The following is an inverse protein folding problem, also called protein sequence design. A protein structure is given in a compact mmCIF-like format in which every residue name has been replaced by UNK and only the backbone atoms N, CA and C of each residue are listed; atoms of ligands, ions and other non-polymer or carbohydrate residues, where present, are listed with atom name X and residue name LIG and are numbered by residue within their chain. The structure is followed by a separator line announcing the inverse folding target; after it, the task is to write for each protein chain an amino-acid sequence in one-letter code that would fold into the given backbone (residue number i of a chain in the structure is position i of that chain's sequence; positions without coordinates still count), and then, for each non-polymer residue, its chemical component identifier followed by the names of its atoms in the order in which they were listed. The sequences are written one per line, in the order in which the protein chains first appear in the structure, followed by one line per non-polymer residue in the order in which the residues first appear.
data_IF_753888894200
#
_entry.id   IF_753888894200
#
_cell.length_a   1.000
_cell.length_b   1.000
_cell.length_c   1.000
_cell.angle_alpha   90.00
_cell.angle_beta   90.00
_cell.angle_gamma   90.00
#
_symmetry.space_group_name_H-M   'P 1'
#
loop_
_entity.id
_entity.type
_entity.pdbx_description
1 polymer ?
#
# COMPACT_ATOMS: atom_id res chain seq x y z
N UNK A 1 25.12 11.03 -3.74
CA UNK A 1 24.56 11.58 -5.24
C UNK A 1 24.29 10.51 -6.16
N UNK A 2 23.21 10.25 -6.58
CA UNK A 2 22.66 9.85 -7.69
C UNK A 2 23.15 9.84 -9.09
N UNK A 3 23.99 8.81 -9.91
CA UNK A 3 24.10 9.05 -11.10
C UNK A 3 23.50 8.19 -11.88
N UNK A 4 22.57 9.22 -12.91
CA UNK A 4 21.60 8.56 -13.89
C UNK A 4 22.29 8.06 -15.22
N UNK A 5 22.59 7.14 -15.88
CA UNK A 5 23.07 6.50 -16.91
C UNK A 5 21.93 6.57 -17.68
N UNK A 6 22.26 7.10 -18.75
CA UNK A 6 21.37 6.51 -20.31
C UNK A 6 21.83 5.48 -21.11
N UNK A 7 21.22 4.71 -22.05
CA UNK A 7 21.69 3.91 -22.82
C UNK A 7 21.09 4.12 -23.90
N UNK A 8 21.37 4.42 -25.11
CA UNK A 8 21.54 4.63 -26.72
C UNK A 8 20.93 3.71 -27.34
N UNK A 9 21.57 2.14 -27.04
CA UNK A 9 20.84 1.29 -27.90
C UNK A 9 20.37 -0.01 -27.72
N UNK A 10 18.66 0.08 -27.50
CA UNK A 10 18.06 -0.55 -26.47
C UNK A 10 18.10 -1.69 -25.21
N UNK A 11 19.02 -0.99 -24.65
CA UNK A 11 19.88 -1.77 -23.14
C UNK A 11 20.28 -2.83 -22.94
N UNK A 12 21.06 -2.51 -23.82
CA UNK A 12 21.89 -3.95 -24.42
C UNK A 12 23.06 -3.82 -22.98
N UNK A 13 23.73 -2.63 -23.35
CA UNK A 13 24.92 -2.15 -22.66
C UNK A 13 24.66 -2.12 -21.06
N UNK A 14 23.39 -1.70 -20.63
CA UNK A 14 22.92 -1.15 -19.41
C UNK A 14 22.40 -2.77 -18.33
N UNK A 15 21.95 -3.34 -19.09
CA UNK A 15 21.86 -5.16 -18.79
C UNK A 15 23.78 -5.56 -18.46
N UNK A 16 24.31 -5.52 -19.09
CA UNK A 16 25.61 -5.85 -18.93
C UNK A 16 26.51 -5.05 -17.92
N UNK A 17 27.01 -3.92 -18.13
CA UNK A 17 26.83 -2.62 -16.80
C UNK A 17 26.34 -3.34 -15.32
N UNK A 18 24.95 -3.71 -15.52
CA UNK A 18 24.77 -3.90 -13.57
C UNK A 18 24.97 -4.89 -13.17
N UNK A 19 25.70 -5.67 -13.77
CA UNK A 19 26.06 -7.13 -13.84
C UNK A 19 28.10 -6.76 -12.74
N UNK A 20 28.44 -5.48 -13.24
CA UNK A 20 29.80 -5.17 -12.91
C UNK A 20 29.88 -3.77 -12.41
N UNK A 21 30.73 -3.73 -11.54
CA UNK A 21 31.53 -2.78 -10.69
C UNK A 21 31.89 -1.68 -11.59
N UNK A 22 31.35 -0.76 -11.46
CA UNK A 22 32.24 0.87 -11.88
C UNK A 22 32.36 1.88 -11.28
N UNK A 23 33.78 2.21 -11.44
CA UNK A 23 34.59 3.23 -11.16
C UNK A 23 33.85 4.79 -11.26
N UNK A 24 33.24 5.52 -10.50
CA UNK A 24 32.80 6.91 -10.44
C UNK A 24 32.76 7.67 -9.26
N UNK A 25 33.46 8.91 -9.23
CA UNK A 25 33.35 9.66 -8.59
C UNK A 25 34.72 9.49 -7.36
N UNK A 26 35.95 8.67 -7.51
CA UNK A 26 37.02 8.10 -6.73
C UNK A 26 36.72 6.17 -6.14
N UNK A 27 35.44 6.23 -6.63
CA UNK A 27 35.51 5.10 -5.83
C UNK A 27 34.58 3.62 -6.87
N UNK A 28 34.80 2.80 -6.35
CA UNK A 28 33.58 1.35 -7.19
C UNK A 28 32.75 1.25 -6.94
N UNK A 29 31.90 1.38 -7.37
CA UNK A 29 30.38 1.23 -7.61
C UNK A 29 29.47 0.21 -7.71
N UNK A 30 28.52 -0.62 -7.10
CA UNK A 30 27.62 -1.68 -7.86
C UNK A 30 26.82 -0.95 -8.59
N UNK A 31 26.52 -1.17 -9.94
CA UNK A 31 25.04 -0.43 -10.84
C UNK A 31 24.00 -1.04 -10.22
N UNK A 32 22.72 -0.35 -9.85
CA UNK A 32 21.34 -1.40 -9.68
C UNK A 32 20.63 -0.93 -10.30
N UNK A 33 19.80 -1.84 -10.98
CA UNK A 33 18.61 -1.23 -12.25
C UNK A 33 17.75 -0.24 -10.84
N UNK A 34 17.25 0.61 -11.82
CA UNK A 34 16.41 1.38 -11.29
C UNK A 34 14.89 1.22 -11.42
N UNK A 35 14.17 0.35 -10.10
CA UNK A 35 13.02 -0.66 -10.61
C UNK A 35 12.22 0.62 -10.15
N UNK A 36 11.00 1.31 -11.22
CA UNK A 36 10.03 2.00 -10.46
C UNK A 36 8.91 1.34 -9.55
N UNK A 37 9.33 1.08 -8.65
CA UNK A 37 8.17 0.47 -8.19
C UNK A 37 6.76 1.20 -7.99
N UNK A 38 5.88 0.98 -8.52
CA UNK A 38 4.27 1.33 -8.59
C UNK A 38 4.30 1.73 -6.67
N UNK A 39 3.79 3.10 -6.78
CA UNK A 39 3.26 2.68 -5.08
C UNK A 39 2.30 1.48 -4.55
N UNK A 40 2.26 0.94 -3.68
CA UNK A 40 1.25 -0.05 -3.35
C UNK A 40 0.13 0.29 -2.57
N UNK A 41 -0.73 -0.84 -3.75
CA UNK A 41 -2.38 -0.14 -3.87
C UNK A 41 -3.14 -0.86 -2.42
N UNK A 42 -3.88 -0.11 -2.22
CA UNK A 42 -5.12 -0.84 -1.31
C UNK A 42 -5.95 -1.21 -1.61
N UNK A 43 -5.74 -2.56 -1.37
CA UNK A 43 -6.90 -3.39 -1.96
C UNK A 43 -8.48 -2.98 -1.61
N UNK A 44 -9.38 -2.67 -2.67
CA UNK A 44 -10.52 -2.22 -2.20
C UNK A 44 -11.54 -3.29 -1.41
N UNK A 45 -11.42 -4.53 -1.52
CA UNK A 45 -12.05 -5.71 -1.07
C UNK A 45 -11.16 -5.73 0.60
N UNK A 46 -10.19 -6.12 0.69
CA UNK A 46 -9.79 -6.16 2.14
C UNK A 46 -9.08 -5.08 3.00
N UNK A 47 -9.23 -4.31 1.96
CA UNK A 47 -8.86 -2.53 2.82
C UNK A 47 -7.19 -2.89 3.00
N UNK A 48 -6.61 -3.95 2.67
CA UNK A 48 -5.02 -3.85 3.11
C UNK A 48 -4.33 -3.41 1.79
N UNK A 49 -3.33 -3.15 2.21
CA UNK A 49 -2.17 -2.70 1.39
C UNK A 49 -1.38 -3.69 0.37
N UNK A 50 -0.35 -3.35 -0.92
CA UNK A 50 0.28 -4.45 -1.03
C UNK A 50 -0.37 -5.28 -2.49
N UNK A 51 -0.91 -5.35 -2.71
CA UNK A 51 -1.90 -6.06 -3.87
C UNK A 51 -3.52 -5.43 -4.25
N UNK A 52 -3.18 -6.18 -5.45
CA UNK A 52 -4.58 -5.77 -6.40
C UNK A 52 -6.16 -6.92 -5.88
N UNK A 53 -7.43 -5.89 -6.05
CA UNK A 53 -8.45 -7.05 -6.21
C UNK A 53 -8.11 -7.98 -6.65
N UNK A 54 -7.88 -8.38 -8.03
CA UNK A 54 -7.70 -9.53 -8.82
C UNK A 54 -6.80 -10.63 -7.82
N UNK A 55 -5.54 -10.64 -7.26
CA UNK A 55 -4.90 -11.33 -6.68
C UNK A 55 -5.67 -11.39 -4.98
N UNK A 56 -6.50 -10.88 -4.45
CA UNK A 56 -7.36 -10.82 -3.28
C UNK A 56 -7.79 -12.34 -2.67
N UNK A 57 -7.35 -12.89 -2.08
CA UNK A 57 -7.27 -14.06 -1.21
C UNK A 57 -8.81 -13.88 -0.18
N UNK A 58 -9.02 -12.70 -0.09
CA UNK A 58 -10.58 -12.80 0.76
C UNK A 58 -11.51 -13.08 0.34
N UNK A 59 -12.53 -13.77 1.35
CA UNK A 59 -13.82 -14.20 1.06
C UNK A 59 -14.91 -13.76 1.34
N UNK A 60 -14.58 -12.26 1.44
CA UNK A 60 -15.53 -11.25 2.30
C UNK A 60 -14.91 -9.67 2.10
N UNK A 61 -15.47 -9.02 1.59
CA UNK A 61 -15.36 -7.87 1.80
C UNK A 61 -15.00 -6.80 3.34
N UNK A 62 -13.94 -6.46 3.34
CA UNK A 62 -13.79 -5.46 4.99
C UNK A 62 -13.61 -3.95 4.91
N UNK A 63 -14.93 -3.72 6.04
CA UNK A 63 -14.76 -2.15 6.15
C UNK A 63 -13.77 -1.17 5.84
N UNK A 64 -13.49 -0.30 5.25
CA UNK A 64 -12.68 1.12 5.55
C UNK A 64 -12.65 1.29 7.16
N UNK A 65 -13.64 1.36 7.77
CA UNK A 65 -14.39 2.18 8.70
C UNK A 65 -13.75 1.42 10.42
N UNK A 66 -14.28 0.38 10.37
CA UNK A 66 -13.87 -0.43 11.52
C UNK A 66 -13.00 -1.98 11.51
N UNK A 67 -13.08 -2.24 10.00
CA UNK A 67 -12.10 -3.28 9.65
C UNK A 67 -13.24 -4.51 9.93
N UNK A 68 -13.93 -4.87 10.23
CA UNK A 68 -14.82 -5.62 10.29
C UNK A 68 -15.42 -6.34 8.51
N UNK A 69 -15.67 -7.67 8.50
CA UNK A 69 -16.02 -7.94 7.38
C UNK A 69 -17.43 -7.89 6.74
N UNK A 70 -17.66 -7.02 6.19
CA UNK A 70 -18.70 -6.01 5.80
C UNK A 70 -18.29 -4.74 4.76
N UNK A 71 -18.76 -4.78 3.53
CA UNK A 71 -18.56 -3.97 2.58
C UNK A 71 -18.60 -2.33 3.42
N UNK A 72 -18.00 -1.23 3.28
CA UNK A 72 -17.81 -0.04 4.11
C UNK A 72 -19.46 0.40 3.60
N UNK A 73 -19.71 0.14 2.14
CA UNK A 73 -21.30 1.32 2.02
C UNK A 73 -22.16 0.45 3.18
N UNK A 74 -22.25 -0.31 3.40
CA UNK A 74 -23.00 -0.86 4.63
C UNK A 74 -22.91 -0.79 6.08
N UNK A 75 -21.86 -0.02 6.38
CA UNK A 75 -21.14 0.08 7.62
C UNK A 75 -22.12 0.15 8.57
N UNK A 76 -22.85 1.10 8.67
CA UNK A 76 -24.28 1.28 9.85
C UNK A 76 -25.36 0.81 9.87
N UNK A 77 -25.48 -0.38 9.01
CA UNK A 77 -26.20 -1.72 8.92
C UNK A 77 -25.68 -2.76 9.15
N UNK A 78 -24.39 -2.96 9.38
CA UNK A 78 -23.37 -4.52 9.24
C UNK A 78 -22.35 -4.62 10.90
N UNK A 79 -22.39 -2.96 11.18
CA UNK A 79 -21.04 -2.80 11.79
C UNK A 79 -21.85 -3.17 13.63
N UNK A 80 -21.35 -4.40 14.24
CA UNK A 80 -21.89 -4.97 15.42
C UNK A 80 -21.74 -3.51 16.67
N UNK A 81 -20.57 -2.89 16.45
CA UNK A 81 -20.62 -2.05 17.56
C UNK A 81 -21.15 -0.67 16.87
N UNK A 82 -22.09 -0.52 15.89
CA UNK A 82 -23.19 0.84 15.98
C UNK A 82 -25.12 -0.24 16.36
N UNK A 83 -24.98 -1.40 16.39
CA UNK A 83 -26.02 -1.79 16.40
C UNK A 83 -26.24 -2.38 18.02
N UNK A 84 -24.65 -2.65 18.77
CA UNK A 84 -24.75 -2.54 20.16
C UNK A 84 -24.86 -1.10 21.14
N UNK A 85 -24.78 0.10 20.19
CA UNK A 85 -25.52 1.28 20.76
C UNK A 85 -26.67 1.77 20.05
N UNK A 86 -27.34 0.83 19.40
CA UNK A 86 -28.62 1.28 19.54
C UNK A 86 -29.13 1.83 18.28
N UNK A 87 -28.36 2.21 16.57
CA UNK A 87 -28.79 2.29 15.92
C UNK A 87 -28.83 4.25 15.92
N UNK A 88 -27.54 4.66 16.82
CA UNK A 88 -27.48 6.18 15.47
C UNK A 88 -26.96 5.93 14.15
N UNK A 89 -27.74 5.91 13.50
CA UNK A 89 -27.37 5.77 11.84
C UNK A 89 -25.92 7.02 11.38
N UNK A 90 -25.82 8.00 12.48
CA UNK A 90 -25.18 8.72 11.82
C UNK A 90 -23.70 9.27 12.78
N UNK A 91 -23.33 8.47 14.01
CA UNK A 91 -22.30 8.59 14.87
C UNK A 91 -21.94 7.19 15.07
N UNK A 92 -21.61 6.37 14.26
CA UNK A 92 -20.10 5.15 14.73
C UNK A 92 -19.03 5.86 15.50
N UNK A 93 -18.63 5.54 16.58
CA UNK A 93 -17.97 6.34 17.50
C UNK A 93 -16.16 4.62 16.74
N UNK A 94 -16.62 3.82 16.22
CA UNK A 94 -15.64 2.31 16.26
C UNK A 94 -15.05 2.67 15.13
N UNK A 95 -13.97 3.31 14.81
CA UNK A 95 -13.27 3.33 13.77
C UNK A 95 -11.76 2.39 14.00
N UNK A 96 -11.72 1.69 13.46
CA UNK A 96 -10.27 1.00 13.57
C UNK A 96 -9.81 0.50 12.15
N UNK A 97 -8.57 0.88 11.88
CA UNK A 97 -7.52 0.50 10.92
C UNK A 97 -7.35 -0.97 10.57
N UNK A 98 -7.40 -1.60 9.67
CA UNK A 98 -7.43 -3.12 9.75
C UNK A 98 -5.72 -3.39 9.17
N UNK A 99 -5.33 -2.25 9.22
CA UNK A 99 -3.55 -2.52 8.50
C UNK A 99 -3.22 -2.48 9.96
N UNK A 100 -3.14 -1.11 10.76
CA UNK A 100 -2.11 -0.84 11.88
C UNK A 100 -2.97 -0.92 13.19
N UNK A 101 -4.62 -1.17 13.05
CA UNK A 101 -4.97 -1.25 14.26
C UNK A 101 -5.01 0.03 15.10
N UNK A 102 -4.56 1.04 14.48
CA UNK A 102 -4.83 2.35 15.33
C UNK A 102 -6.29 3.13 14.99
N UNK A 103 -6.56 4.29 15.70
CA UNK A 103 -7.49 4.79 15.81
C UNK A 103 -8.30 5.58 14.87
N UNK A 104 -8.23 4.97 13.29
CA UNK A 104 -8.62 5.65 12.00
C UNK A 104 -8.77 4.80 11.07
N UNK A 105 -9.80 5.14 10.27
CA UNK A 105 -10.04 4.33 8.67
C UNK A 105 -8.75 3.95 8.05
N UNK A 106 -8.92 3.02 7.46
CA UNK A 106 -7.78 2.14 7.00
C UNK A 106 -7.61 2.90 5.49
N UNK A 107 -8.32 3.85 4.90
CA UNK A 107 -7.75 4.66 3.78
C UNK A 107 -6.66 5.66 4.62
N UNK A 108 -6.79 6.47 5.91
CA UNK A 108 -6.12 7.26 6.65
C UNK A 108 -4.83 7.65 5.46
N UNK A 109 -4.66 9.09 5.43
CA UNK A 109 -2.93 9.25 5.35
C UNK A 109 -2.26 9.61 6.46
N UNK A 110 -2.94 9.11 8.09
CA UNK A 110 -1.95 9.12 9.13
C UNK A 110 -0.99 7.50 9.12
N UNK A 111 -1.95 6.65 8.61
CA UNK A 111 -1.68 5.21 8.64
C UNK A 111 0.21 5.01 8.05
N UNK A 112 0.54 4.31 9.31
CA UNK A 112 2.01 4.02 8.53
C UNK A 112 2.02 2.91 7.39
N UNK A 113 1.25 2.25 6.98
CA UNK A 113 1.27 1.78 5.96
C UNK A 113 0.87 2.72 4.51
N UNK A 114 -0.12 3.74 4.83
CA UNK A 114 0.02 4.77 3.62
C UNK A 114 0.91 5.56 3.78
N UNK A 115 1.90 5.86 4.45
CA UNK A 115 3.55 6.43 4.20
C UNK A 115 3.65 5.56 3.90
N UNK A 116 4.13 4.60 4.16
CA UNK A 116 5.08 3.54 3.70
C UNK A 116 4.94 2.84 1.73
N UNK A 117 3.60 3.33 1.91
CA UNK A 117 3.48 2.90 0.50
C UNK A 117 4.32 3.50 -0.91
N UNK A 118 5.06 4.42 -0.78
CA UNK A 118 5.59 5.68 -1.85
C UNK A 118 7.06 4.66 -1.47
N UNK A 119 7.55 3.80 -0.76
CA UNK A 119 9.02 3.79 0.03
C UNK A 119 9.18 2.03 -0.59
N UNK A 120 7.78 1.25 -0.86
CA UNK A 120 7.61 -0.33 -0.83
C UNK A 120 7.97 -0.88 -2.21
#
# INVERSE_FOLDING_TARGET
AVVKIYDDRAGHLLKSLIKKSVFIAGSNRRLRAWINKPASRQCVVCQRWGHTQQICGSRSPFCATCGGPHPTVTHFQDCEACHQAGHDPVNCTHVKCINCNGPHTANSQECEWYKARANS
#
